data_IF_809593030327
#
_entry.id   IF_809593030327
#
_cell.length_a   1.000
_cell.length_b   1.000
_cell.length_c   1.000
_cell.angle_alpha   90.00
_cell.angle_beta   90.00
_cell.angle_gamma   90.00
#
_symmetry.space_group_name_H-M   'P 1'
#
loop_
_entity.id
_entity.type
_entity.pdbx_description
1 polymer ?
#
# COMPACT_ATOMS: atom_id res chain seq x y z
N UNK A 1 31.04 11.32 10.16
CA UNK A 1 29.60 12.26 10.55
C UNK A 1 28.59 10.98 9.38
N UNK A 2 28.20 10.14 10.24
CA UNK A 2 27.22 9.62 9.93
C UNK A 2 25.96 9.63 9.22
N UNK A 3 25.76 9.50 7.89
CA UNK A 3 25.04 9.99 7.38
C UNK A 3 23.28 9.04 7.34
N UNK A 4 22.39 10.02 7.78
CA UNK A 4 21.30 8.87 8.50
C UNK A 4 20.75 8.37 6.88
N UNK A 5 20.90 6.71 6.66
CA UNK A 5 20.66 6.31 5.66
C UNK A 5 19.14 5.99 5.70
N UNK A 6 18.43 7.10 5.10
CA UNK A 6 17.13 7.00 5.16
C UNK A 6 16.98 6.19 3.84
N UNK A 7 16.20 4.92 4.13
CA UNK A 7 16.04 4.45 3.00
C UNK A 7 14.88 5.02 2.35
N UNK A 8 15.36 4.29 0.80
CA UNK A 8 15.22 5.43 -0.26
C UNK A 8 13.41 5.67 -0.65
N UNK A 9 12.73 4.49 0.26
CA UNK A 9 11.11 5.17 0.55
C UNK A 9 10.98 6.20 1.60
N UNK A 10 12.04 6.08 2.43
CA UNK A 10 11.90 7.59 3.86
C UNK A 10 12.49 8.79 3.29
N UNK A 11 13.11 8.74 2.26
CA UNK A 11 13.71 10.17 1.41
C UNK A 11 12.03 11.10 1.80
N UNK A 12 12.27 12.42 2.43
CA UNK A 12 11.75 13.48 2.39
C UNK A 12 10.52 13.47 3.12
N UNK A 13 9.84 12.32 3.08
CA UNK A 13 8.37 12.61 3.99
C UNK A 13 8.27 11.46 4.53
N UNK A 14 8.44 11.75 6.14
CA UNK A 14 8.46 11.00 7.60
C UNK A 14 7.08 10.16 7.44
N UNK A 15 5.40 11.32 7.26
CA UNK A 15 4.26 10.80 7.85
C UNK A 15 3.73 9.76 6.05
N UNK A 16 4.66 9.96 4.88
CA UNK A 16 4.37 9.00 3.84
C UNK A 16 4.97 7.72 4.57
N UNK A 17 6.04 7.70 4.83
CA UNK A 17 6.56 6.40 6.03
C UNK A 17 5.72 5.71 6.52
N UNK A 18 5.53 6.51 7.41
CA UNK A 18 4.21 6.07 8.71
C UNK A 18 3.15 5.27 8.35
N UNK A 19 2.40 6.22 6.86
CA UNK A 19 1.18 5.34 5.81
C UNK A 19 1.96 4.43 5.49
N UNK A 20 2.99 4.11 4.76
CA UNK A 20 3.30 3.03 4.03
C UNK A 20 3.10 2.20 5.01
N UNK A 21 3.87 2.17 6.07
CA UNK A 21 3.88 1.08 6.83
C UNK A 21 2.69 0.81 7.56
N UNK A 22 1.77 1.38 8.18
CA UNK A 22 0.55 1.52 8.12
C UNK A 22 -0.33 0.58 6.67
N UNK A 23 -0.38 0.66 5.92
CA UNK A 23 -1.24 0.14 4.56
C UNK A 23 -0.24 -1.45 4.71
N UNK A 24 0.90 -1.51 4.67
CA UNK A 24 1.50 -2.74 4.59
C UNK A 24 0.73 -3.88 5.99
N UNK A 25 0.83 -3.38 7.01
CA UNK A 25 0.18 -3.94 7.97
C UNK A 25 -0.94 -4.25 7.81
N UNK A 26 -1.98 -3.36 7.18
CA UNK A 26 -3.44 -3.50 6.52
C UNK A 26 -3.75 -4.35 5.99
N UNK A 27 -2.93 -4.16 4.95
CA UNK A 27 -2.92 -5.51 3.73
C UNK A 27 -2.54 -7.05 3.98
N UNK A 28 -1.70 -7.19 5.15
CA UNK A 28 -1.22 -8.64 5.29
C UNK A 28 -2.27 -8.85 6.13
N UNK A 29 -3.19 -7.82 6.95
CA UNK A 29 -4.86 -8.57 7.45
C UNK A 29 -5.68 -8.64 6.60
N UNK A 30 -5.89 -7.86 5.60
CA UNK A 30 -6.87 -8.12 4.50
C UNK A 30 -6.59 -9.05 3.87
N UNK A 31 -5.41 -9.90 3.60
CA UNK A 31 -4.55 -10.95 2.52
C UNK A 31 -5.43 -12.21 3.91
N UNK A 32 -5.16 -12.47 4.78
CA UNK A 32 -5.07 -13.14 6.39
C UNK A 32 -7.30 -13.37 6.25
N UNK A 33 -7.53 -12.57 5.79
CA UNK A 33 -8.94 -12.82 6.26
C UNK A 33 -9.69 -12.77 4.88
N UNK A 34 -9.38 -12.59 3.97
CA UNK A 34 -9.84 -12.98 2.23
C UNK A 34 -9.50 -14.88 2.52
N UNK A 35 -8.49 -15.20 2.61
CA UNK A 35 -7.72 -16.58 3.03
C UNK A 35 -8.64 -17.33 3.93
N UNK A 36 -9.37 -16.86 5.24
CA UNK A 36 -10.05 -16.90 6.04
C UNK A 36 -11.43 -17.30 5.46
N UNK A 37 -12.04 -16.78 4.97
CA UNK A 37 -13.48 -16.20 4.84
C UNK A 37 -13.51 -17.33 2.95
N UNK A 38 -12.58 -17.65 2.40
CA UNK A 38 -12.13 -18.61 0.95
C UNK A 38 -12.14 -19.80 1.96
N UNK A 39 -11.52 -20.55 2.71
CA UNK A 39 -11.65 -21.52 3.73
C UNK A 39 -12.49 -21.90 4.51
N UNK A 40 -13.74 -21.10 5.04
CA UNK A 40 -14.67 -21.74 6.01
C UNK A 40 -16.05 -21.93 4.92
N UNK A 41 -15.77 -20.99 3.30
CA UNK A 41 -16.78 -21.02 2.75
C UNK A 41 -16.39 -22.55 2.15
N UNK A 42 -14.99 -22.88 0.98
CA UNK A 42 -15.08 -24.28 1.04
C UNK A 42 -15.24 -25.59 2.08
N UNK A 43 -15.36 -25.23 3.15
CA UNK A 43 -15.71 -25.88 4.53
C UNK A 43 -17.16 -26.06 4.89
N UNK A 44 -17.80 -25.19 4.45
CA UNK A 44 -19.33 -25.10 4.59
C UNK A 44 -20.14 -26.14 3.32
N UNK A 45 -19.45 -25.89 2.48
CA UNK A 45 -20.36 -26.38 1.14
C UNK A 45 -19.58 -27.97 1.21
N UNK A 46 -18.22 -28.11 1.68
CA UNK A 46 -18.22 -29.68 2.10
C UNK A 46 -19.25 -30.32 2.90
N UNK A 47 -19.31 -29.71 3.72
CA UNK A 47 -20.46 -29.41 5.25
C UNK A 47 -21.93 -29.89 4.90
N UNK A 48 -21.87 -29.19 3.55
CA UNK A 48 -23.62 -29.37 3.14
C UNK A 48 -23.37 -30.59 2.40
N UNK A 49 -22.45 -30.55 1.45
CA UNK A 49 -22.31 -32.47 0.48
C UNK A 49 -22.53 -33.42 1.51
N UNK A 50 -21.84 -33.58 2.77
CA UNK A 50 -22.25 -34.30 4.06
C UNK A 50 -23.56 -34.02 4.80
N UNK A 51 -24.27 -33.79 4.50
CA UNK A 51 -25.84 -33.51 4.99
C UNK A 51 -25.60 -33.20 6.36
N UNK A 52 -24.39 -32.47 6.59
CA UNK A 52 -23.73 -31.80 7.99
C UNK A 52 -24.07 -30.35 8.45
N UNK A 53 -25.82 -30.10 8.13
CA UNK A 53 -26.05 -28.43 7.81
C UNK A 53 -25.99 -27.93 8.74
N UNK A 54 -26.19 -27.94 10.71
CA UNK A 54 -26.08 -27.31 11.80
C UNK A 54 -24.32 -26.94 11.69
N UNK A 55 -23.52 -27.68 11.17
CA UNK A 55 -22.10 -27.58 11.70
C UNK A 55 -21.80 -26.51 10.29
N UNK A 56 -22.42 -26.48 9.14
CA UNK A 56 -22.34 -25.83 7.53
C UNK A 56 -23.01 -24.40 7.95
N UNK A 57 -23.91 -24.30 8.78
CA UNK A 57 -24.42 -23.25 9.19
C UNK A 57 -23.92 -22.06 10.07
N UNK A 58 -23.30 -23.00 10.93
CA UNK A 58 -22.61 -21.82 11.93
C UNK A 58 -20.96 -21.55 11.28
N UNK A 59 -20.02 -22.53 10.49
CA UNK A 59 -19.41 -21.90 9.36
C UNK A 59 -19.78 -20.74 8.24
N UNK A 60 -20.89 -20.87 7.96
CA UNK A 60 -21.38 -19.84 7.42
C UNK A 60 -21.78 -18.78 7.72
N UNK A 61 -22.32 -18.46 9.12
CA UNK A 61 -22.24 -17.58 10.29
C UNK A 61 -21.05 -16.84 10.44
N UNK A 62 -19.85 -17.49 10.84
CA UNK A 62 -18.42 -17.42 10.91
C UNK A 62 -18.26 -16.64 9.30
N UNK A 63 -17.94 -17.06 8.86
CA UNK A 63 -17.50 -16.79 7.41
C UNK A 63 -18.29 -15.14 7.20
N UNK A 64 -19.60 -14.70 7.20
CA UNK A 64 -20.32 -13.36 7.11
C UNK A 64 -19.54 -12.75 8.37
N UNK A 65 -19.28 -12.92 9.71
CA UNK A 65 -18.53 -11.81 10.15
C UNK A 65 -17.32 -11.58 10.04
N UNK A 66 -16.52 -12.60 9.59
CA UNK A 66 -15.43 -12.30 9.00
C UNK A 66 -15.02 -11.52 7.43
N UNK A 67 -16.45 -11.60 7.03
CA UNK A 67 -16.60 -10.80 5.23
C UNK A 67 -16.68 -9.70 5.74
N UNK A 68 -17.44 -9.22 6.89
CA UNK A 68 -17.30 -7.59 7.69
C UNK A 68 -16.54 -7.30 7.87
N UNK A 69 -15.70 -8.28 8.48
CA UNK A 69 -14.35 -7.27 8.87
C UNK A 69 -13.22 -7.32 7.78
N UNK A 70 -13.24 -8.12 7.01
CA UNK A 70 -12.45 -8.04 5.66
C UNK A 70 -12.97 -6.49 5.24
N UNK A 71 -14.12 -6.15 4.93
CA UNK A 71 -14.80 -5.02 4.17
C UNK A 71 -14.75 -3.88 5.22
N UNK A 72 -14.54 -3.57 6.33
CA UNK A 72 -14.25 -2.56 6.95
C UNK A 72 -12.88 -2.42 7.13
N UNK A 73 -11.56 -3.62 6.65
CA UNK A 73 -9.98 -3.60 6.25
C UNK A 73 -10.02 -2.87 5.42
N UNK A 74 -10.34 -2.96 4.25
CA UNK A 74 -10.61 -2.79 3.23
C UNK A 74 -11.10 -1.18 2.67
N UNK A 75 -11.84 -0.52 3.88
CA UNK A 75 -12.30 0.71 3.81
C UNK A 75 -10.63 0.97 4.22
N UNK A 76 -10.25 0.87 5.42
CA UNK A 76 -9.07 1.34 6.35
C UNK A 76 -7.79 1.19 4.71
N UNK A 77 -7.83 0.41 4.32
CA UNK A 77 -6.55 0.37 3.28
C UNK A 77 -7.30 0.99 1.98
N UNK A 78 -8.07 1.77 1.46
CA UNK A 78 -8.43 2.66 1.03
C UNK A 78 -8.25 3.96 1.43
N UNK A 79 -8.47 4.35 2.73
CA UNK A 79 -8.04 5.62 3.72
C UNK A 79 -6.81 5.90 3.27
N UNK A 80 -5.76 4.88 3.71
CA UNK A 80 -4.33 4.47 3.64
C UNK A 80 -3.67 5.05 2.90
N UNK A 81 -4.47 4.31 1.79
CA UNK A 81 -3.60 4.55 0.13
C UNK A 81 -3.99 6.31 -0.25
N UNK A 82 -4.99 6.73 0.32
CA UNK A 82 -5.62 8.34 0.12
C UNK A 82 -4.88 8.62 0.89
N UNK A 83 -3.77 8.66 1.81
CA UNK A 83 -3.36 9.46 2.53
C UNK A 83 -1.40 9.14 2.10
N UNK A 84 -1.16 8.16 1.45
CA UNK A 84 -0.18 8.28 1.03
C UNK A 84 -0.17 8.74 -0.35
N UNK A 85 -0.67 8.94 -1.14
CA UNK A 85 -1.50 9.46 -2.32
C UNK A 85 -0.93 10.94 -2.18
N UNK A 86 -1.79 11.49 -0.94
CA UNK A 86 -1.51 12.74 -0.95
C UNK A 86 -0.21 13.84 -0.43
N UNK A 87 0.16 12.51 0.55
CA UNK A 87 1.64 12.99 1.08
C UNK A 87 2.69 12.53 0.40
N UNK A 88 2.89 12.16 -0.82
CA UNK A 88 3.95 12.27 -2.26
C UNK A 88 3.33 12.76 -3.09
N UNK A 89 3.52 14.25 -3.32
CA UNK A 89 3.58 15.22 -4.16
C UNK A 89 3.45 14.80 -5.45
N UNK A 90 4.32 13.98 -6.22
CA UNK A 90 3.88 13.08 -7.24
C UNK A 90 3.27 12.72 -7.66
N UNK A 91 2.68 11.62 -6.77
CA UNK A 91 1.05 10.91 -6.77
C UNK A 91 0.15 11.44 -6.76
N UNK A 92 0.38 12.71 -6.16
CA UNK A 92 -1.10 13.55 -5.63
C UNK A 92 -1.05 13.79 -6.98
N UNK A 93 -0.13 14.73 -8.26
CA UNK A 93 0.06 15.56 -9.35
C UNK A 93 -0.63 14.41 -10.06
N UNK A 94 0.30 13.00 -10.18
CA UNK A 94 -0.69 11.92 -11.10
C UNK A 94 -1.61 11.63 -10.88
N UNK A 95 -2.36 11.83 -10.00
CA UNK A 95 -3.81 11.48 -9.42
C UNK A 95 -4.59 12.71 -10.14
N UNK A 96 -4.24 14.21 -9.98
CA UNK A 96 -4.96 15.10 -10.58
C UNK A 96 -5.08 15.42 -11.76
N UNK A 97 -3.84 15.00 -12.48
CA UNK A 97 -3.81 14.96 -13.53
C UNK A 97 -4.68 13.53 -14.57
N UNK A 98 -5.10 12.24 -13.88
CA UNK A 98 -5.69 11.57 -14.55
C UNK A 98 -7.24 11.68 -13.72
N UNK A 99 -8.09 12.26 -12.80
CA UNK A 99 -8.49 12.41 -12.45
C UNK A 99 -9.98 12.48 -13.00
N UNK A 100 -10.70 11.76 -12.78
CA UNK A 100 -12.10 11.58 -13.29
C UNK A 100 -13.38 12.39 -13.38
N UNK A 101 -13.58 13.02 -14.08
CA UNK A 101 -14.96 13.74 -13.81
C UNK A 101 -15.69 13.49 -12.83
N UNK A 102 -16.54 14.72 -12.01
CA UNK A 102 -17.53 14.55 -11.51
C UNK A 102 -17.74 13.66 -9.98
N UNK A 103 -16.14 13.39 -9.37
CA UNK A 103 -16.22 13.16 -8.19
C UNK A 103 -16.00 14.39 -6.86
N UNK A 104 -17.41 14.20 -6.75
CA UNK A 104 -17.52 15.32 -5.39
C UNK A 104 -16.69 14.64 -4.15
N UNK A 105 -16.10 15.44 -3.57
CA UNK A 105 -15.46 15.79 -1.78
C UNK A 105 -16.85 15.17 -1.16
N UNK A 106 -17.86 15.75 -1.09
CA UNK A 106 -19.00 15.65 -0.34
C UNK A 106 -19.78 15.17 -1.00
N UNK A 107 -19.90 13.96 -1.26
CA UNK A 107 -21.51 12.99 -1.61
C UNK A 107 -22.99 13.36 -1.29
N UNK A 108 -23.53 13.81 -2.32
CA UNK A 108 -25.09 14.06 -2.11
C UNK A 108 -25.71 13.28 -1.16
N UNK A 109 -26.09 13.34 -0.05
CA UNK A 109 -27.05 12.26 0.71
C UNK A 109 -27.66 11.30 0.39
N UNK A 110 -27.73 11.16 -1.08
CA UNK A 110 -28.44 10.55 -1.62
C UNK A 110 -28.09 8.97 -2.46
N UNK A 111 -26.59 9.40 -2.38
CA UNK A 111 -25.67 8.69 -3.32
C UNK A 111 -25.58 7.71 -1.84
N UNK A 112 -26.35 6.84 -1.79
CA UNK A 112 -25.84 4.99 -1.62
C UNK A 112 -24.53 4.43 -1.72
N UNK A 113 -24.01 3.95 -0.97
CA UNK A 113 -22.65 3.31 -0.86
C UNK A 113 -23.05 2.09 -2.22
N UNK A 114 -22.51 1.98 -3.02
CA UNK A 114 -22.63 0.93 -4.05
C UNK A 114 -21.80 -0.29 -3.37
N UNK A 115 -23.11 -1.18 -3.11
CA UNK A 115 -22.58 -2.39 -2.75
C UNK A 115 -21.55 -3.30 -3.18
N UNK A 116 -20.40 -3.69 -2.66
CA UNK A 116 -19.14 -4.21 -3.35
C UNK A 116 -19.57 -5.27 -4.31
N UNK A 117 -19.10 -5.57 -5.23
CA UNK A 117 -19.30 -6.80 -5.72
C UNK A 117 -18.32 -7.49 -5.42
N UNK A 118 -18.61 -9.12 -5.89
CA UNK A 118 -17.58 -10.11 -5.47
C UNK A 118 -16.10 -9.52 -6.86
N UNK A 119 -16.54 -9.28 -7.84
CA UNK A 119 -15.45 -8.83 -8.89
C UNK A 119 -14.62 -7.28 -8.92
N UNK A 120 -15.55 -6.35 -8.01
CA UNK A 120 -14.62 -6.02 -7.10
C UNK A 120 -14.01 -5.82 -6.51
N UNK A 121 -14.05 -6.55 -5.84
CA UNK A 121 -13.41 -6.97 -4.41
C UNK A 121 -12.10 -7.81 -4.66
N UNK A 122 -12.37 -9.05 -5.33
CA UNK A 122 -11.18 -9.61 -6.55
C UNK A 122 -10.20 -8.45 -6.84
N UNK A 123 -10.66 -7.74 -8.15
CA UNK A 123 -9.73 -6.94 -8.58
C UNK A 123 -9.24 -6.09 -7.33
N UNK A 124 -9.69 -5.53 -6.64
CA UNK A 124 -9.00 -4.97 -4.95
C UNK A 124 -8.01 -5.44 -4.87
N UNK A 125 -8.56 -6.75 -4.53
CA UNK A 125 -7.30 -8.13 -3.83
C UNK A 125 -5.95 -7.85 -4.74
N UNK A 126 -6.15 -8.23 -6.09
CA UNK A 126 -5.21 -8.33 -6.60
C UNK A 126 -4.25 -7.16 -6.45
N UNK A 127 -5.12 -6.11 -6.80
CA UNK A 127 -3.30 -4.78 -6.58
C UNK A 127 -2.86 -5.04 -5.43
N UNK A 128 -3.46 -5.44 -4.10
CA UNK A 128 -2.95 -5.19 -2.85
C UNK A 128 -1.99 -6.53 -2.51
N UNK A 129 -2.42 -7.85 -3.12
CA UNK A 129 -1.13 -8.96 -3.49
C UNK A 129 -0.17 -8.37 -4.24
N UNK A 130 -0.04 -7.56 -5.18
CA UNK A 130 0.83 -7.30 -5.95
C UNK A 130 1.50 -6.23 -5.41
N UNK A 131 1.25 -5.33 -4.68
CA UNK A 131 1.50 -4.12 -3.94
C UNK A 131 2.28 -5.10 -2.26
N UNK A 132 2.08 -6.16 -2.07
CA UNK A 132 2.56 -6.70 -0.83
C UNK A 132 4.04 -7.34 -1.80
N UNK A 133 3.52 -8.03 -2.66
CA UNK A 133 4.65 -8.76 -3.62
C UNK A 133 5.95 -7.79 -3.98
N UNK A 134 5.71 -6.47 -4.36
CA UNK A 134 6.99 -5.36 -4.21
C UNK A 134 7.40 -5.18 -3.02
N UNK A 135 6.52 -4.88 -1.90
CA UNK A 135 6.64 -4.53 -0.93
C UNK A 135 7.95 -5.82 -0.39
N UNK A 136 8.14 -6.78 -0.22
CA UNK A 136 9.12 -7.66 -0.13
C UNK A 136 9.85 -7.87 -0.59
N UNK A 137 9.99 -8.20 -1.84
CA UNK A 137 10.93 -7.36 -2.82
C UNK A 137 11.62 -6.01 -2.29
N UNK A 138 11.63 -5.12 -1.86
CA UNK A 138 11.85 -3.90 -1.26
C UNK A 138 12.17 -4.18 -0.10
N UNK A 139 12.17 -5.10 0.77
CA UNK A 139 12.34 -5.46 2.34
C UNK A 139 13.82 -6.16 1.78
N UNK A 140 13.97 -7.72 1.38
CA UNK A 140 15.01 -8.21 0.53
C UNK A 140 16.21 -7.01 0.25
N UNK A 141 16.10 -6.41 -1.28
CA UNK A 141 17.04 -5.26 -1.40
C UNK A 141 17.16 -4.52 -0.33
N UNK A 142 16.67 -4.36 0.85
CA UNK A 142 17.52 -3.67 2.02
C UNK A 142 18.08 -4.15 2.55
N UNK A 143 17.64 -5.42 2.98
CA UNK A 143 19.14 -6.14 3.40
C UNK A 143 19.95 -6.86 2.79
N UNK A 144 19.94 -6.52 1.46
CA UNK A 144 21.18 -6.55 0.31
C UNK A 144 22.10 -5.29 0.72
N UNK A 145 21.11 -4.13 1.11
CA UNK A 145 21.78 -2.80 1.15
C UNK A 145 22.55 -2.54 2.22
N UNK A 146 22.24 -3.23 3.49
CA UNK A 146 22.99 -3.24 4.18
C UNK A 146 23.88 -4.24 4.70
N UNK A 147 23.81 -5.12 4.16
CA UNK A 147 25.17 -5.91 3.68
C UNK A 147 26.30 -5.72 2.78
N UNK A 148 26.13 -4.97 1.79
CA UNK A 148 26.95 -4.21 0.97
C UNK A 148 27.48 -3.08 1.58
N UNK A 149 26.72 -2.04 2.39
CA UNK A 149 27.26 -0.99 3.25
C UNK A 149 28.27 -1.71 4.35
N UNK A 150 27.67 -3.00 5.25
CA UNK A 150 28.66 -3.46 5.92
C UNK A 150 30.27 -3.52 5.59
N UNK A 151 30.04 -4.16 4.43
CA UNK A 151 30.91 -4.81 3.47
C UNK A 151 31.99 -3.45 2.89
N UNK A 152 31.42 -2.37 2.58
CA UNK A 152 32.00 -0.85 2.69
C UNK A 152 33.06 -0.36 3.33
N UNK A 153 32.24 -0.81 4.98
CA UNK A 153 32.81 0.14 5.87
C UNK A 153 34.29 -1.21 6.52
N UNK A 154 34.21 -2.68 5.87
CA UNK A 154 35.19 -3.54 6.14
C UNK A 154 36.05 -3.17 5.20
N UNK A 155 35.89 -3.03 3.97
CA UNK A 155 36.78 -2.31 3.11
C UNK A 155 37.68 -1.26 3.06
N UNK A 156 36.89 -0.27 3.71
CA UNK A 156 37.10 1.08 4.15
C UNK A 156 38.22 0.93 5.38
N UNK A 157 37.81 -0.08 6.12
CA UNK A 157 39.02 -0.52 7.17
C UNK A 157 40.21 -1.58 6.97
N UNK A 158 40.44 -2.19 5.71
CA UNK A 158 41.33 -2.75 5.06
C UNK A 158 42.49 -1.67 3.88
N UNK A 159 41.92 -0.41 4.11
CA UNK A 159 42.41 0.42 2.77
C UNK A 159 42.31 -0.34 1.00
N UNK A 160 41.34 -1.05 1.23
CA UNK A 160 40.54 -1.88 -0.22
C UNK A 160 40.03 -0.55 -1.44
N UNK A 161 40.37 0.09 -1.74
CA UNK A 161 39.89 1.39 -3.10
C UNK A 161 39.48 0.30 -3.97
N UNK A 162 40.28 -0.95 -4.42
CA UNK A 162 39.53 -1.07 -5.82
C UNK A 162 38.51 -2.12 -5.31
N UNK A 163 38.10 -2.77 -4.25
CA UNK A 163 36.78 -3.64 -3.59
C UNK A 163 35.86 -2.50 -3.20
N UNK A 164 36.01 -1.42 -2.18
CA UNK A 164 35.39 0.12 -1.84
C UNK A 164 34.02 0.30 -3.37
N UNK A 165 34.84 0.72 -4.41
CA UNK A 165 34.64 0.71 -5.62
C UNK A 165 33.59 0.19 -6.25
N UNK A 166 34.08 -0.92 -6.40
CA UNK A 166 33.22 -2.01 -6.65
C UNK A 166 31.74 -2.68 -6.01
N UNK A 167 32.19 -2.36 -4.66
CA UNK A 167 30.43 -2.15 -3.88
C UNK A 167 30.01 -1.06 -3.88
N UNK A 168 30.47 -0.52 -4.16
CA UNK A 168 29.78 1.43 -3.75
C UNK A 168 28.53 1.11 -5.48
N UNK A 169 29.19 0.11 -6.57
CA UNK A 169 28.50 0.30 -8.18
C UNK A 169 27.43 -0.56 -7.58
N UNK A 170 27.75 -1.97 -7.04
CA UNK A 170 26.56 -2.61 -6.75
C UNK A 170 25.64 -1.98 -5.48
N UNK A 171 25.75 -1.18 -4.73
CA UNK A 171 24.71 -0.32 -3.74
C UNK A 171 23.81 0.51 -4.90
N UNK A 172 24.67 1.22 -5.97
CA UNK A 172 23.97 2.28 -6.52
C UNK A 172 22.66 1.41 -7.34
N UNK A 173 23.39 -0.01 -8.07
CA UNK A 173 22.21 -1.06 -8.48
C UNK A 173 21.30 -1.26 -7.61
N UNK A 174 21.49 -1.54 -6.59
CA UNK A 174 20.64 -1.93 -5.60
C UNK A 174 19.37 -0.83 -5.20
N UNK A 175 20.09 -0.03 -4.45
CA UNK A 175 19.25 1.39 -5.03
C UNK A 175 18.04 1.53 -6.00
N UNK A 176 18.57 1.75 -7.15
CA UNK A 176 17.80 1.95 -8.27
C UNK A 176 17.25 0.84 -8.51
N UNK A 177 16.99 -0.53 -8.28
CA UNK A 177 16.14 -1.70 -7.77
C UNK A 177 15.24 -1.33 -6.92
N UNK A 178 15.20 -0.94 -5.93
CA UNK A 178 14.29 -0.21 -4.44
C UNK A 178 13.53 1.01 -5.03
N UNK A 179 13.86 1.81 -5.78
CA UNK A 179 12.97 3.09 -6.46
C UNK A 179 12.11 2.45 -7.24
N UNK A 180 12.75 1.59 -8.17
CA UNK A 180 12.02 0.83 -9.42
C UNK A 180 10.82 0.13 -8.71
N UNK A 181 10.86 -0.64 -7.65
CA UNK A 181 9.72 -0.97 -6.93
C UNK A 181 9.08 -0.42 -6.64
N UNK A 182 9.36 1.01 -5.82
CA UNK A 182 8.69 1.45 -5.05
C UNK A 182 7.56 2.46 -6.00
N UNK A 183 7.99 2.65 -7.19
CA UNK A 183 7.92 3.67 -8.03
C UNK A 183 6.43 2.67 -8.64
N UNK A 184 6.83 1.49 -8.87
CA UNK A 184 5.93 0.56 -9.21
C UNK A 184 4.34 0.22 -8.37
N UNK A 185 4.61 0.63 -6.82
CA UNK A 185 3.89 1.01 -6.19
C UNK A 185 2.98 1.77 -6.08
N UNK A 186 3.59 3.15 -6.59
CA UNK A 186 2.64 4.47 -6.35
C UNK A 186 2.12 3.92 -7.77
N UNK A 187 2.71 3.41 -9.29
CA UNK A 187 1.50 3.58 -9.69
C UNK A 187 0.00 2.74 -9.71
N UNK A 188 0.56 1.70 -9.05
CA UNK A 188 -0.56 0.65 -8.08
C UNK A 188 -1.65 1.36 -6.99
N UNK A 189 -0.85 2.36 -6.75
CA UNK A 189 -1.88 3.01 -5.87
C UNK A 189 -3.24 4.06 -6.23
N UNK A 190 -2.24 4.50 -7.76
CA UNK A 190 -2.71 5.59 -8.67
C UNK A 190 -4.13 4.74 -9.23
N UNK A 191 -3.23 3.49 -9.83
CA UNK A 191 -4.68 2.49 -10.40
C UNK A 191 -5.55 2.48 -9.43
N UNK A 192 -5.75 2.03 -7.87
CA UNK A 192 -6.53 1.82 -7.05
C UNK A 192 -7.70 3.28 -6.87
N UNK A 193 -6.84 4.42 -7.17
CA UNK A 193 -7.75 5.46 -6.58
C UNK A 193 -8.07 6.09 -7.99
N UNK A 194 -8.05 5.41 -8.91
CA UNK A 194 -9.03 6.09 -10.44
C UNK A 194 -10.08 4.76 -10.46
N UNK A 195 -9.75 3.72 -10.02
CA UNK A 195 -10.89 2.58 -9.80
C UNK A 195 -12.15 2.78 -8.76
N UNK A 196 -11.21 3.58 -7.78
CA UNK A 196 -12.40 3.20 -6.48
C UNK A 196 -12.22 5.12 -6.32
N UNK A 197 -14.31 5.09 -6.15
CA UNK A 197 -14.73 6.34 -5.45
C UNK A 197 -14.56 6.71 -4.04
N UNK A 198 -14.36 5.45 -3.31
CA UNK A 198 -14.14 6.01 -1.69
C UNK A 198 -12.99 6.37 -1.60
N UNK A 199 -11.57 6.12 -2.12
CA UNK A 199 -10.17 6.39 -2.60
C UNK A 199 -10.02 7.78 -3.06
N UNK A 200 -11.20 7.96 -4.14
CA UNK A 200 -10.94 9.15 -4.58
C UNK A 200 -11.26 10.36 -3.60
N UNK A 201 -12.13 10.25 -2.86
CA UNK A 201 -13.76 11.42 -2.04
C UNK A 201 -12.62 11.46 -0.68
N UNK A 202 -11.32 10.03 0.07
CA UNK A 202 -10.84 10.48 1.11
C UNK A 202 -9.72 11.18 0.57
N UNK A 203 -8.69 11.06 -0.76
CA UNK A 203 -8.15 12.27 -1.42
C UNK A 203 -8.31 13.88 -1.24
N UNK A 204 -9.38 13.81 -1.95
CA UNK A 204 -10.37 15.11 -2.06
C UNK A 204 -10.46 15.93 -0.66
N UNK A 205 -10.79 14.80 0.69
CA UNK A 205 -11.60 15.42 1.84
C UNK A 205 -9.82 15.56 2.90
N UNK A 206 -8.82 14.86 2.12
CA UNK A 206 -7.70 15.08 3.14
C UNK A 206 -7.35 16.88 3.06
N UNK A 207 -7.43 16.61 4.58
CA UNK A 207 -6.83 17.97 4.93
C UNK A 207 -5.50 18.42 5.13
N UNK A 208 -4.68 17.62 4.51
CA UNK A 208 -3.17 18.23 3.94
C UNK A 208 -3.00 18.74 2.97
N UNK A 209 -4.03 18.65 2.06
CA UNK A 209 -4.13 20.18 0.76
C UNK A 209 -4.13 21.69 1.18
N UNK A 210 -4.37 21.83 2.72
CA UNK A 210 -4.34 23.68 2.88
C UNK A 210 -3.31 24.17 3.81
N UNK A 211 -1.91 23.38 3.70
CA UNK A 211 -0.98 23.82 4.61
C UNK A 211 0.28 24.16 3.73
N UNK A 212 -0.10 24.75 2.30
CA UNK A 212 0.50 26.02 1.78
C UNK A 212 0.61 27.39 2.06
N UNK A 213 1.70 27.67 3.13
CA UNK A 213 1.13 29.49 2.98
C UNK A 213 1.35 30.14 1.72
N UNK A 214 -0.20 30.61 1.44
CA UNK A 214 -0.11 32.22 0.36
C UNK A 214 0.90 32.53 1.10
N UNK A 215 2.31 32.53 -0.10
CA UNK A 215 3.33 33.92 -0.33
C UNK A 215 2.16 34.78 -0.38
N UNK A 216 2.26 35.40 0.96
CA UNK A 216 1.67 37.18 0.68
C UNK A 216 2.66 37.93 -0.46
N UNK A 217 1.82 38.30 -1.72
CA UNK A 217 2.52 39.22 -2.14
C UNK A 217 2.34 40.54 -1.31
N UNK A 218 3.41 40.79 -0.83
CA UNK A 218 3.93 42.33 -0.28
C UNK A 218 3.96 43.01 -2.04
N UNK A 219 3.59 44.37 -2.29
CA UNK A 219 3.92 45.10 -2.49
C UNK A 219 2.38 46.05 -3.29
#
# INVERSE_FOLDING_TARGET
MMQESTLPHVGNNYLKGVMVDKYNALCKELLRLDDAVRRLSDEAVRLLSHQSWQDALQLNTRRNELQLDLEVTLGQVDETVAHVIVCDPNLLQSFDEQRPDGVDAHPHKDEQPSSMTAITLHRKLDVHVECARKHKLIVTLTEEWQSIQGQIDDALLSHDIPRMESLHSSLEQVEANMAAHDAARGRLFIHEALACRHVQRCILQCPVKESAPEVGETE
#
